data_IF_262663762282
#
_entry.id   IF_262663762282
#
_cell.length_a   1.000
_cell.length_b   1.000
_cell.length_c   1.000
_cell.angle_alpha   90.00
_cell.angle_beta   90.00
_cell.angle_gamma   90.00
#
_symmetry.space_group_name_H-M   'P 1'
#
loop_
_entity.id
_entity.type
_entity.pdbx_description
1 polymer ?
#
# COMPACT_ATOMS: atom_id res chain seq x y z
N UNK A 1 23.16 12.98 26.44
CA UNK A 1 23.33 14.15 25.64
C UNK A 1 22.25 15.27 25.42
N UNK A 2 22.69 16.64 26.22
CA UNK A 2 21.64 17.20 26.20
C UNK A 2 21.33 17.43 24.69
N UNK A 3 19.66 17.50 24.48
CA UNK A 3 19.31 17.76 23.22
C UNK A 3 19.16 19.45 22.82
N UNK A 4 19.83 20.00 21.98
CA UNK A 4 19.53 21.43 21.64
C UNK A 4 18.47 21.68 21.12
N UNK A 5 18.09 22.87 21.50
CA UNK A 5 16.57 23.70 20.78
C UNK A 5 17.07 24.35 19.66
N UNK A 6 15.98 24.64 19.04
CA UNK A 6 16.07 25.67 17.36
C UNK A 6 16.57 26.86 17.62
N UNK A 7 16.38 27.39 19.06
CA UNK A 7 17.13 28.82 19.79
C UNK A 7 18.67 28.37 19.46
N UNK A 8 19.36 27.46 20.07
CA UNK A 8 20.88 27.02 20.22
C UNK A 8 21.04 27.70 21.78
N UNK A 9 19.72 27.28 22.67
CA UNK A 9 19.66 27.18 23.73
C UNK A 9 19.76 25.60 24.32
N UNK A 10 20.94 25.43 25.43
CA UNK A 10 19.82 23.88 25.57
C UNK A 10 19.14 23.58 26.54
N UNK A 11 18.38 22.99 25.94
CA UNK A 11 17.16 22.47 26.65
C UNK A 11 17.06 21.53 28.33
N UNK A 12 17.12 21.77 28.77
CA UNK A 12 17.48 20.93 30.25
C UNK A 12 16.34 20.49 30.30
N UNK A 13 15.82 19.25 29.74
CA UNK A 13 14.25 18.88 29.79
C UNK A 13 14.24 18.25 31.02
N UNK A 14 13.59 19.14 32.23
CA UNK A 14 13.01 18.58 33.20
C UNK A 14 11.93 17.36 32.93
N UNK A 15 12.43 16.20 33.75
CA UNK A 15 12.12 14.57 33.18
C UNK A 15 11.78 14.43 34.96
N UNK A 16 10.31 13.94 35.24
CA UNK A 16 9.99 13.35 36.18
C UNK A 16 9.86 11.65 35.78
N UNK A 17 9.95 11.10 36.72
CA UNK A 17 9.71 9.70 36.67
C UNK A 17 8.99 9.31 37.80
N UNK A 18 7.23 9.19 37.29
CA UNK A 18 6.29 8.86 38.79
C UNK A 18 6.04 7.56 38.42
N UNK A 19 6.04 6.85 39.69
CA UNK A 19 6.05 5.35 39.57
C UNK A 19 4.44 5.02 40.28
N UNK A 20 3.89 4.36 39.13
CA UNK A 20 1.93 3.57 40.19
C UNK A 20 2.41 2.53 40.53
N UNK A 21 2.08 1.91 42.05
CA UNK A 21 1.65 0.91 42.54
C UNK A 21 0.45 0.69 42.56
N UNK A 22 0.04 -0.91 41.97
CA UNK A 22 -1.13 -1.31 42.24
C UNK A 22 -1.09 -2.53 43.50
N UNK A 23 -2.24 -2.24 44.48
CA UNK A 23 -1.92 -3.22 45.50
C UNK A 23 -3.00 -4.93 44.71
N UNK A 24 -3.47 -4.56 43.92
CA UNK A 24 -4.20 -5.92 43.03
C UNK A 24 -4.05 -5.73 41.50
N UNK A 25 -3.31 -7.34 41.27
CA UNK A 25 -3.20 -7.56 39.42
C UNK A 25 -4.29 -7.60 38.58
N UNK A 26 -5.26 -8.03 39.15
CA UNK A 26 -6.90 -7.14 38.68
C UNK A 26 -6.96 -5.87 38.13
N UNK A 27 -6.41 -4.89 39.28
CA UNK A 27 -7.10 -3.50 38.86
C UNK A 27 -6.08 -3.02 38.08
N UNK A 28 -4.67 -3.50 37.84
CA UNK A 28 -3.85 -3.36 36.84
C UNK A 28 -4.04 -3.48 35.60
N UNK A 29 -4.58 -5.23 35.19
CA UNK A 29 -5.18 -5.51 33.97
C UNK A 29 -6.27 -4.65 33.11
N UNK A 30 -6.67 -4.46 34.74
CA UNK A 30 -8.56 -3.91 34.36
C UNK A 30 -8.10 -2.09 33.80
N UNK A 31 -7.34 -2.01 34.28
CA UNK A 31 -6.67 0.10 34.19
C UNK A 31 -5.44 -0.21 32.71
N UNK A 32 -5.12 -1.51 32.70
CA UNK A 32 -4.20 -1.63 31.20
C UNK A 32 -4.57 -2.75 30.36
N UNK A 33 -5.39 -2.74 29.82
CA UNK A 33 -6.21 -4.00 29.12
C UNK A 33 -4.88 -4.02 27.93
N UNK A 34 -4.69 -5.78 28.19
CA UNK A 34 -3.78 -5.91 26.85
C UNK A 34 -3.85 -5.37 25.80
N UNK A 35 -3.18 -4.43 25.02
CA UNK A 35 -3.56 -3.96 23.72
C UNK A 35 -2.51 -5.15 22.73
N UNK A 36 -3.20 -5.07 21.50
CA UNK A 36 -2.54 -5.87 20.37
C UNK A 36 -1.48 -5.45 20.31
N UNK A 37 0.17 -6.01 19.69
CA UNK A 37 1.31 -5.43 19.58
C UNK A 37 1.20 -4.44 18.50
N UNK A 38 1.16 -3.01 18.09
CA UNK A 38 1.58 -2.02 16.69
C UNK A 38 1.98 -3.26 15.83
N UNK A 39 1.07 -3.07 15.28
CA UNK A 39 0.95 -4.03 13.87
C UNK A 39 2.06 -3.70 12.73
N UNK A 40 3.34 -4.21 12.24
CA UNK A 40 4.55 -3.77 11.88
C UNK A 40 4.35 -3.19 10.72
N UNK A 41 4.99 -1.65 10.20
CA UNK A 41 5.14 -1.08 9.17
C UNK A 41 5.19 -1.60 7.91
N UNK A 42 3.78 -1.55 7.10
CA UNK A 42 3.80 -1.86 6.01
C UNK A 42 4.36 -1.60 4.97
N UNK A 43 5.30 -2.30 4.33
CA UNK A 43 6.81 -1.67 3.04
C UNK A 43 5.53 -1.76 1.61
N UNK A 44 5.87 -0.67 1.07
CA UNK A 44 5.37 -0.47 -0.40
C UNK A 44 6.31 -1.53 -1.23
N UNK A 45 5.89 -1.68 -2.16
CA UNK A 45 6.35 -2.20 -3.62
C UNK A 45 6.18 -1.47 -4.94
N UNK A 46 7.36 -1.72 -5.49
CA UNK A 46 7.23 -0.73 -6.81
C UNK A 46 6.39 -1.83 -7.68
N UNK A 47 5.54 -1.39 -8.20
CA UNK A 47 4.39 -2.12 -9.46
C UNK A 47 5.30 -2.61 -10.35
N UNK A 48 6.61 -1.87 -10.62
CA UNK A 48 7.01 -2.29 -12.08
C UNK A 48 8.08 -3.90 -11.73
N UNK A 49 8.98 -3.61 -10.46
CA UNK A 49 10.14 -4.19 -9.77
C UNK A 49 9.32 -5.23 -9.14
N UNK A 50 8.60 -5.11 -8.20
CA UNK A 50 8.22 -5.76 -6.77
C UNK A 50 9.38 -5.89 -6.19
N UNK A 51 10.16 -4.98 -6.33
CA UNK A 51 10.98 -4.57 -4.87
C UNK A 51 10.20 -3.69 -3.95
N UNK A 52 10.60 -3.70 -2.74
CA UNK A 52 10.62 -2.68 -2.12
C UNK A 52 10.71 -1.31 -2.62
N UNK A 53 10.11 -0.42 -2.43
CA UNK A 53 9.91 0.53 -2.89
C UNK A 53 10.81 1.95 -1.77
N UNK A 54 11.31 2.77 -2.44
CA UNK A 54 11.90 3.82 -1.89
C UNK A 54 10.83 4.96 -1.13
N UNK A 55 10.79 5.68 -2.69
CA UNK A 55 10.24 7.12 -3.10
C UNK A 55 8.42 6.77 -3.26
N UNK A 56 7.62 7.66 -3.40
CA UNK A 56 6.64 7.58 -3.70
C UNK A 56 6.53 8.59 -5.22
N UNK A 57 5.81 8.72 -5.61
CA UNK A 57 5.80 9.75 -6.79
C UNK A 57 4.62 10.90 -6.56
N UNK A 58 4.68 12.38 -6.39
CA UNK A 58 3.88 13.29 -6.02
C UNK A 58 2.39 13.31 -6.72
N UNK A 59 2.47 12.23 -8.09
CA UNK A 59 1.23 12.65 -8.74
C UNK A 59 0.55 11.74 -8.90
N UNK A 60 0.89 10.49 -9.01
CA UNK A 60 0.39 9.24 -9.14
C UNK A 60 0.23 8.60 -7.70
N UNK A 61 0.82 9.00 -6.72
CA UNK A 61 0.90 8.51 -5.44
C UNK A 61 1.51 7.22 -5.62
N UNK A 62 2.46 6.58 -6.80
CA UNK A 62 2.46 4.75 -7.01
C UNK A 62 4.24 5.13 -6.38
N UNK A 63 4.38 4.34 -5.63
CA UNK A 63 6.16 3.59 -4.84
C UNK A 63 7.23 3.17 -6.49
N UNK A 64 8.26 3.28 -6.14
CA UNK A 64 9.12 3.17 -7.08
C UNK A 64 10.19 3.31 -5.89
N UNK A 65 11.35 2.41 -7.08
CA UNK A 65 12.98 1.97 -6.47
C UNK A 65 13.92 2.72 -6.80
N UNK A 66 14.17 3.26 -8.08
CA UNK A 66 14.66 3.61 -8.60
C UNK A 66 14.75 4.57 -9.44
N UNK A 67 15.15 5.56 -10.50
CA UNK A 67 14.91 6.72 -11.58
C UNK A 67 14.44 5.82 -13.03
N UNK A 68 15.01 4.72 -13.11
CA UNK A 68 14.52 4.43 -14.14
C UNK A 68 13.26 3.36 -14.29
N UNK A 69 12.83 3.38 -12.95
CA UNK A 69 11.31 2.67 -12.99
C UNK A 69 10.26 4.06 -12.71
N UNK A 70 11.14 5.16 -12.10
CA UNK A 70 10.58 6.23 -12.48
C UNK A 70 10.23 6.67 -13.72
N UNK A 71 10.79 6.53 -14.58
CA UNK A 71 10.93 7.09 -15.92
C UNK A 71 9.65 6.28 -16.74
N UNK A 72 9.86 4.73 -16.53
CA UNK A 72 8.85 3.71 -17.29
C UNK A 72 7.14 3.96 -16.29
N UNK A 73 7.00 4.38 -15.19
CA UNK A 73 6.17 4.96 -14.16
C UNK A 73 5.19 5.91 -15.02
N UNK A 74 5.84 6.99 -14.95
CA UNK A 74 5.95 8.35 -16.12
C UNK A 74 5.06 8.08 -17.48
N UNK A 75 5.83 7.05 -18.03
CA UNK A 75 5.30 6.76 -19.20
C UNK A 75 4.34 6.09 -19.60
N UNK A 76 4.04 5.20 -18.35
CA UNK A 76 2.84 4.60 -18.39
C UNK A 76 1.61 5.91 -17.92
N UNK A 77 1.62 6.49 -16.95
CA UNK A 77 1.14 7.53 -16.71
C UNK A 77 0.39 8.17 -17.86
N UNK A 78 1.45 8.53 -18.48
CA UNK A 78 1.29 9.40 -19.42
C UNK A 78 0.32 9.14 -21.17
N UNK A 79 0.90 7.69 -21.51
CA UNK A 79 -0.08 6.84 -21.99
C UNK A 79 -1.20 6.77 -21.59
N UNK A 80 -2.06 6.44 -20.26
CA UNK A 80 -2.71 6.02 -19.62
C UNK A 80 -3.74 7.97 -19.88
N UNK A 81 -3.34 8.54 -19.41
CA UNK A 81 -3.72 10.56 -19.98
C UNK A 81 -3.88 10.64 -21.09
N UNK A 82 -3.20 9.79 -22.38
CA UNK A 82 -3.72 10.08 -23.81
C UNK A 82 -5.01 9.03 -24.35
N UNK A 83 -5.37 7.96 -23.64
CA UNK A 83 -5.92 6.91 -23.34
C UNK A 83 -7.26 7.10 -22.74
N UNK A 84 -7.70 7.48 -22.09
CA UNK A 84 -8.42 7.90 -20.66
C UNK A 84 -8.15 9.28 -19.88
N UNK A 85 -7.96 9.93 -20.52
CA UNK A 85 -7.97 11.57 -19.71
C UNK A 85 -8.77 12.33 -20.24
N UNK A 86 -8.99 13.35 -18.93
CA UNK A 86 -10.51 14.07 -19.33
C UNK A 86 -10.23 15.40 -20.27
N UNK A 87 -10.58 15.11 -21.70
CA UNK A 87 -10.73 16.47 -22.28
C UNK A 87 -11.23 17.56 -22.09
N UNK A 88 -11.93 18.12 -21.32
CA UNK A 88 -12.73 18.47 -20.58
C UNK A 88 -11.95 19.20 -19.56
N UNK A 89 -10.54 19.06 -19.18
CA UNK A 89 -9.88 19.98 -18.60
C UNK A 89 -9.06 20.68 -19.47
N UNK A 90 -8.56 22.04 -19.39
CA UNK A 90 -7.85 22.68 -20.02
C UNK A 90 -6.61 22.81 -19.97
N UNK A 91 -6.30 22.25 -18.92
CA UNK A 91 -4.67 21.76 -18.69
C UNK A 91 -4.38 20.03 -19.41
N UNK A 92 -5.15 19.59 -18.97
CA UNK A 92 -4.99 18.03 -19.63
C UNK A 92 -4.80 18.14 -21.21
N UNK A 93 -5.43 18.79 -21.67
CA UNK A 93 -5.86 19.30 -22.95
C UNK A 93 -4.55 19.65 -23.60
N UNK A 94 -3.91 20.86 -22.68
CA UNK A 94 -3.41 22.19 -23.41
C UNK A 94 -1.90 20.80 -23.72
N UNK A 95 -1.63 20.09 -22.51
CA UNK A 95 -0.69 19.36 -22.68
C UNK A 95 -0.34 18.36 -23.83
N UNK A 96 -1.66 17.74 -23.75
CA UNK A 96 -1.83 16.20 -24.82
C UNK A 96 -1.92 17.25 -26.13
N UNK A 97 -2.36 18.56 -26.24
CA UNK A 97 -1.57 19.37 -27.76
C UNK A 97 -0.46 18.94 -27.74
N UNK A 98 0.55 19.73 -26.45
CA UNK A 98 2.29 19.79 -26.87
C UNK A 98 2.35 18.20 -26.88
N UNK A 99 2.53 16.81 -26.27
CA UNK A 99 2.85 15.96 -26.53
C UNK A 99 2.84 15.31 -27.67
N UNK A 100 1.45 15.66 -28.34
CA UNK A 100 1.18 14.93 -29.71
C UNK A 100 2.90 15.62 -30.29
N UNK A 101 3.04 16.69 -30.82
CA UNK A 101 4.03 17.08 -31.11
C UNK A 101 5.22 16.51 -30.44
N UNK A 102 5.86 16.70 -29.63
CA UNK A 102 6.60 15.95 -29.33
C UNK A 102 7.27 14.31 -29.14
N UNK A 103 5.87 13.78 -29.51
CA UNK A 103 6.08 12.56 -29.49
C UNK A 103 7.08 11.61 -30.38
N UNK A 104 7.59 11.94 -31.50
CA UNK A 104 9.15 11.76 -32.32
C UNK A 104 10.00 10.89 -31.06
N UNK A 105 10.62 9.58 -31.24
CA UNK A 105 11.52 8.90 -30.70
C UNK A 105 11.85 8.95 -29.22
N UNK A 106 11.54 9.27 -28.14
CA UNK A 106 11.82 8.24 -26.71
C UNK A 106 10.91 7.06 -26.93
N UNK A 107 11.72 5.76 -27.44
CA UNK A 107 11.71 4.73 -26.82
C UNK A 107 12.50 4.54 -25.56
N UNK A 108 12.39 4.67 -24.56
CA UNK A 108 12.78 3.96 -23.02
C UNK A 108 13.84 2.73 -23.55
N UNK A 109 14.84 3.00 -23.55
CA UNK A 109 15.43 1.40 -23.65
C UNK A 109 16.14 1.33 -22.05
N UNK A 110 15.28 -0.04 -21.65
CA UNK A 110 15.61 0.11 -20.22
C UNK A 110 16.81 -1.23 -20.21
N UNK A 111 17.92 -1.14 -19.46
CA UNK A 111 18.94 -2.49 -19.24
C UNK A 111 17.94 -3.21 -19.12
N UNK A 112 17.74 -4.69 -19.16
CA UNK A 112 17.06 -5.70 -18.57
C UNK A 112 17.26 -5.97 -17.28
N UNK A 113 19.24 -5.27 -17.54
CA UNK A 113 19.76 -5.91 -15.74
C UNK A 113 19.53 -4.68 -14.61
N UNK A 114 18.86 -3.85 -14.92
CA UNK A 114 18.43 -3.00 -14.41
C UNK A 114 16.72 -3.43 -13.44
N UNK A 115 16.42 -4.23 -14.50
CA UNK A 115 15.22 -4.55 -14.16
C UNK A 115 15.33 -6.72 -12.92
N UNK A 116 16.45 -6.22 -12.14
CA UNK A 116 16.78 -7.40 -11.60
C UNK A 116 15.58 -7.50 -10.86
N UNK A 117 14.83 -8.34 -10.82
CA UNK A 117 13.96 -9.22 -10.29
C UNK A 117 14.74 -10.34 -9.24
N UNK A 118 15.54 -9.36 -8.33
CA UNK A 118 16.22 -10.28 -7.36
C UNK A 118 15.25 -11.19 -6.68
N UNK A 119 15.53 -12.60 -7.45
CA UNK A 119 15.08 -13.94 -7.01
C UNK A 119 14.98 -13.66 -5.46
N UNK A 120 13.72 -13.62 -5.11
CA UNK A 120 13.05 -13.60 -3.81
C UNK A 120 13.79 -14.58 -2.81
N UNK A 121 15.16 -14.07 -2.09
CA UNK A 121 15.60 -15.07 -1.49
C UNK A 121 14.74 -15.28 0.20
N UNK A 122 14.16 -16.38 0.39
CA UNK A 122 12.85 -16.58 1.16
C UNK A 122 13.49 -16.48 1.75
N UNK A 123 13.42 -15.49 2.94
CA UNK A 123 14.37 -15.76 4.29
C UNK A 123 13.75 -16.07 5.08
N UNK A 124 13.76 -17.21 5.70
CA UNK A 124 12.41 -18.36 6.34
C UNK A 124 12.32 -17.10 7.54
N UNK A 125 11.35 -16.90 8.42
CA UNK A 125 10.85 -16.20 9.26
C UNK A 125 11.20 -17.05 10.47
N UNK A 126 12.26 -16.49 11.16
CA UNK A 126 12.91 -17.48 12.57
C UNK A 126 11.91 -16.80 13.73
N UNK A 127 10.45 -17.29 13.75
CA UNK A 127 10.39 -16.23 15.21
C UNK A 127 8.58 -17.40 14.81
N UNK A 128 8.61 -18.70 15.00
CA UNK A 128 7.09 -19.02 15.53
C UNK A 128 7.28 -19.42 16.70
N UNK A 129 6.65 -19.52 17.62
CA UNK A 129 6.38 -19.91 18.99
C UNK A 129 6.23 -21.24 18.98
N UNK A 130 7.14 -22.55 19.13
CA UNK A 130 6.63 -23.89 19.16
C UNK A 130 5.24 -23.97 20.59
N UNK A 131 4.35 -23.98 19.63
CA UNK A 131 3.43 -24.93 20.95
C UNK A 131 2.94 -26.10 20.52
N UNK A 132 2.60 -27.40 21.29
CA UNK A 132 2.19 -28.42 21.54
C UNK A 132 1.62 -29.39 20.37
N UNK A 133 2.69 -30.37 20.59
CA UNK A 133 1.91 -31.61 20.25
C UNK A 133 0.44 -31.50 20.43
N UNK A 134 -0.10 -32.10 18.74
CA UNK A 134 -1.40 -32.74 18.74
C UNK A 134 -1.22 -33.72 17.48
N UNK A 135 -1.84 -34.91 18.28
CA UNK A 135 -1.67 -35.86 17.69
C UNK A 135 -2.59 -35.93 15.98
N UNK A 136 -2.25 -36.63 14.88
CA UNK A 136 -3.05 -36.42 14.12
C UNK A 136 -3.95 -37.10 13.80
N UNK A 137 -5.19 -36.39 12.92
CA UNK A 137 -6.19 -37.72 12.99
C UNK A 137 -6.44 -37.78 11.17
N UNK A 138 -6.01 -39.07 11.04
CA UNK A 138 -6.73 -40.05 9.27
C UNK A 138 -6.94 -39.23 8.56
N UNK A 139 -6.42 -39.25 7.14
CA UNK A 139 -6.93 -38.68 6.05
C UNK A 139 -8.83 -39.51 5.87
N UNK A 140 -9.22 -38.48 5.32
CA UNK A 140 -10.77 -39.14 4.57
C UNK A 140 -11.01 -38.66 3.51
N UNK A 141 -11.11 -39.02 2.13
CA UNK A 141 -11.23 -38.84 1.14
C UNK A 141 -11.88 -37.27 0.68
N UNK A 142 -11.79 -36.77 -0.19
CA UNK A 142 -12.89 -35.78 -0.76
C UNK A 142 -13.62 -36.47 -1.70
N UNK A 143 -14.85 -36.04 -1.75
CA UNK A 143 -15.58 -36.45 -2.79
C UNK A 143 -15.87 -35.52 -4.12
N UNK A 144 -15.51 -36.29 -5.43
CA UNK A 144 -15.63 -35.84 -6.58
C UNK A 144 -16.65 -34.93 -7.02
N UNK A 145 -16.69 -33.30 -7.14
CA UNK A 145 -17.49 -32.62 -7.31
C UNK A 145 -17.89 -32.83 -8.74
N UNK A 146 -19.02 -32.96 -9.49
CA UNK A 146 -19.19 -32.79 -11.31
C UNK A 146 -19.36 -31.13 -11.05
N UNK A 147 -17.94 -30.35 -12.06
CA UNK A 147 -18.43 -29.17 -12.65
C UNK A 147 -19.86 -29.07 -13.41
N UNK A 148 -20.95 -28.41 -12.35
CA UNK A 148 -21.89 -28.03 -13.26
C UNK A 148 -21.89 -26.84 -13.67
N UNK A 149 -22.07 -26.63 -14.87
CA UNK A 149 -22.11 -24.95 -16.00
C UNK A 149 -23.19 -24.22 -15.05
N UNK A 150 -22.69 -22.90 -14.08
CA UNK A 150 -23.55 -21.66 -14.26
C UNK A 150 -23.70 -21.28 -15.23
N UNK A 151 -25.08 -20.46 -15.63
CA UNK A 151 -25.45 -19.96 -16.51
C UNK A 151 -24.96 -17.95 -15.96
N UNK A 152 -24.69 -17.74 -16.78
CA UNK A 152 -24.80 -16.22 -17.30
C UNK A 152 -26.51 -15.85 -16.78
N UNK A 153 -26.03 -14.76 -15.89
CA UNK A 153 -27.60 -13.91 -15.82
C UNK A 153 -27.22 -12.54 -16.61
N UNK A 154 -28.23 -11.83 -17.47
CA UNK A 154 -28.57 -10.79 -18.15
C UNK A 154 -28.87 -9.67 -16.86
N UNK A 155 -28.28 -8.34 -17.24
CA UNK A 155 -28.68 -7.17 -17.72
C UNK A 155 -30.16 -6.47 -16.89
N UNK A 156 -29.77 -5.13 -16.76
CA UNK A 156 -31.12 -4.38 -16.39
C UNK A 156 -31.72 -4.10 -14.75
N UNK A 157 -31.35 -3.00 -13.93
CA UNK A 157 -32.44 -2.05 -13.29
C UNK A 157 -31.30 -0.88 -13.30
N UNK A 158 -31.86 0.48 -13.92
CA UNK A 158 -31.28 1.57 -13.16
C UNK A 158 -32.23 2.22 -11.96
N UNK A 159 -31.70 2.31 -10.73
CA UNK A 159 -31.92 2.88 -9.67
C UNK A 159 -31.84 4.62 -9.54
N UNK A 160 -33.54 5.07 -10.05
CA UNK A 160 -33.46 6.53 -9.75
C UNK A 160 -33.82 7.30 -8.60
N UNK A 161 -32.76 8.17 -8.32
CA UNK A 161 -32.78 8.71 -7.03
C UNK A 161 -33.95 9.66 -7.24
N UNK A 162 -34.56 9.35 -5.35
CA UNK A 162 -35.63 10.77 -5.06
C UNK A 162 -35.12 11.86 -4.70
N UNK A 163 -34.83 13.21 -5.19
CA UNK A 163 -34.72 14.19 -4.91
C UNK A 163 -36.27 14.16 -3.45
N UNK A 164 -35.77 14.79 -2.57
CA UNK A 164 -36.88 15.54 -1.73
C UNK A 164 -36.88 17.09 -1.71
N UNK A 165 -38.03 17.89 -1.67
CA UNK A 165 -37.51 19.63 -1.46
C UNK A 165 -38.11 19.64 -0.15
N UNK A 166 -36.57 20.84 -0.26
CA UNK A 166 -36.67 22.21 1.13
C UNK A 166 -38.30 22.86 0.99
N UNK A 167 -38.88 22.75 2.13
CA UNK A 167 -39.72 23.88 3.12
C UNK A 167 -38.79 25.12 3.64
N UNK A 168 -39.36 26.09 3.38
CA UNK A 168 -39.22 27.66 4.00
C UNK A 168 -40.26 27.51 5.28
#
# INVERSE_FOLDING_TARGET
MPLLGDDGQTVEGRYERTFITFSDGDTMASAFPPSDPPKPPSRNFCPITRVPARYLDPVTNLPYCNIATFRVLREAYYQQLEARGDRGSAEIAAWLAHRQTSKTSQTIKMDPSMIQITKFKEEPDKNVPSESTASMPMLTSLPTIPLARIPMPEEVIPITSPTKPVKM
#
